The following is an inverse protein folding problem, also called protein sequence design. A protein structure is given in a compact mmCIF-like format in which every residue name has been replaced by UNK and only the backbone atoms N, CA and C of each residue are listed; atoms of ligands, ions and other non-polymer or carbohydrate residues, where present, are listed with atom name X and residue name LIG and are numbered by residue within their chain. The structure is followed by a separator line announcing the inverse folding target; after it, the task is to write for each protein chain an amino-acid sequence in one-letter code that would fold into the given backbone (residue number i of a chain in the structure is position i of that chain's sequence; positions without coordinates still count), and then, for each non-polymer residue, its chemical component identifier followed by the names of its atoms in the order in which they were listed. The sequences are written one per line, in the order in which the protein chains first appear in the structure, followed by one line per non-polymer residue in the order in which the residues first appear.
data_IF_798265148563
#
_entry.id   IF_798265148563
#
_cell.length_a   1.000
_cell.length_b   1.000
_cell.length_c   1.000
_cell.angle_alpha   90.00
_cell.angle_beta   90.00
_cell.angle_gamma   90.00
#
_symmetry.space_group_name_H-M   'P 1'
#
loop_
_entity.id
_entity.type
_entity.pdbx_description
1 polymer ?
#
# COMPACT_ATOMS: atom_id res chain seq x y z
N UNK A 1 -6.05 -7.22 2.38
CA UNK A 1 -6.12 -6.32 2.14
C UNK A 1 -7.44 -6.87 1.17
N UNK A 2 -8.98 -6.65 1.48
CA UNK A 2 -10.13 -7.01 1.03
C UNK A 2 -10.62 -5.91 -0.22
N UNK A 3 -11.10 -6.45 -1.32
CA UNK A 3 -11.86 -5.62 -2.84
C UNK A 3 -13.17 -6.12 -2.92
N UNK A 4 -14.62 -5.79 -2.96
CA UNK A 4 -15.47 -5.77 -3.58
C UNK A 4 -16.44 -5.86 -2.09
N UNK A 5 -17.71 -6.17 -2.34
CA UNK A 5 -19.08 -5.84 -1.28
C UNK A 5 -18.75 -7.09 -0.66
N UNK A 6 -19.33 -6.98 0.71
CA UNK A 6 -19.77 -7.57 1.60
C UNK A 6 -20.39 -9.00 1.60
N UNK A 7 -19.78 -10.42 1.46
CA UNK A 7 -20.31 -11.57 0.59
C UNK A 7 -19.69 -11.49 -0.47
N UNK A 8 -19.38 -10.88 -1.14
CA UNK A 8 -18.70 -11.57 -2.34
C UNK A 8 -17.11 -10.65 -2.54
N UNK A 9 -16.31 -10.68 -1.97
CA UNK A 9 -15.15 -10.06 -1.45
C UNK A 9 -13.94 -10.86 -2.30
N UNK A 10 -12.68 -10.62 -2.51
CA UNK A 10 -11.44 -10.81 -2.91
C UNK A 10 -10.08 -10.63 -1.70
N UNK A 11 -9.51 -11.45 -1.36
CA UNK A 11 -8.27 -11.31 -0.70
C UNK A 11 -7.23 -11.02 -1.81
N UNK A 12 -7.03 -9.63 -2.12
CA UNK A 12 -5.71 -9.27 -3.15
C UNK A 12 -4.55 -9.28 -1.92
N UNK A 13 -4.46 -9.08 -0.53
CA UNK A 13 -3.27 -9.63 0.21
C UNK A 13 -3.84 -10.26 1.19
N UNK A 14 -3.63 -11.07 1.37
CA UNK A 14 -4.26 -12.40 2.36
C UNK A 14 -3.17 -12.61 3.42
N UNK A 15 -3.09 -12.05 4.64
CA UNK A 15 -1.94 -12.48 6.07
C UNK A 15 -0.54 -12.73 5.04
N UNK A 16 -0.18 -11.36 4.70
CA UNK A 16 1.48 -11.42 4.56
C UNK A 16 1.84 -10.05 5.65
N UNK A 17 3.32 -11.17 6.11
CA UNK A 17 4.66 -10.40 6.63
C UNK A 17 5.62 -10.57 6.36
N UNK A 18 6.54 -9.20 6.10
CA UNK A 18 7.91 -8.99 5.57
C UNK A 18 8.74 -7.87 6.54
N UNK A 19 9.89 -8.15 6.54
CA UNK A 19 10.88 -6.98 7.47
C UNK A 19 11.65 -6.50 6.43
N UNK A 20 11.97 -4.65 6.28
CA UNK A 20 12.75 -4.68 5.71
C UNK A 20 13.71 -3.42 6.63
N UNK A 21 15.28 -4.24 6.39
CA UNK A 21 16.07 -2.88 7.29
C UNK A 21 16.76 -1.81 6.57
N UNK A 22 17.34 -1.16 7.34
CA UNK A 22 18.18 -0.13 6.59
C UNK A 22 18.92 -0.60 5.49
N UNK A 23 19.79 -0.37 4.82
CA UNK A 23 20.33 -0.99 3.69
C UNK A 23 20.28 -2.04 3.21
N UNK A 24 18.80 -2.34 3.45
CA UNK A 24 18.70 -4.25 2.56
C UNK A 24 17.59 -4.01 1.23
N UNK A 25 17.88 -4.46 0.27
CA UNK A 25 17.07 -4.31 -0.79
C UNK A 25 15.88 -5.92 -1.07
N UNK A 26 14.41 -5.59 -0.67
CA UNK A 26 13.75 -6.75 -0.73
C UNK A 26 12.76 -6.89 -1.99
N UNK A 27 12.89 -7.77 -2.40
CA UNK A 27 11.87 -8.23 -3.77
C UNK A 27 10.41 -9.05 -3.31
N UNK A 28 9.45 -8.36 -4.23
CA UNK A 28 8.30 -9.45 -4.36
C UNK A 28 7.98 -9.47 -5.67
N UNK A 29 8.20 -10.89 -5.71
CA UNK A 29 8.09 -11.45 -7.27
C UNK A 29 6.31 -12.21 -7.11
N UNK A 30 6.42 -12.13 -8.27
CA UNK A 30 5.12 -13.06 -8.79
C UNK A 30 4.32 -12.77 -10.09
N UNK A 31 3.14 -14.06 -10.21
CA UNK A 31 2.48 -13.94 -11.58
C UNK A 31 1.83 -12.49 -11.66
N UNK A 32 1.00 -12.07 -12.51
CA UNK A 32 0.21 -10.97 -12.64
C UNK A 32 -0.96 -11.17 -11.86
N UNK A 33 -1.68 -10.15 -10.95
CA UNK A 33 -2.76 -10.12 -9.97
C UNK A 33 -2.37 -10.99 -8.74
N UNK A 34 -1.48 -11.24 -8.66
CA UNK A 34 -0.65 -11.78 -7.57
C UNK A 34 -0.66 -11.10 -6.49
N UNK A 35 -1.53 -9.55 -6.04
CA UNK A 35 -1.31 -8.43 -5.03
C UNK A 35 -0.28 -7.86 -5.24
N UNK A 36 0.85 -8.10 -5.58
CA UNK A 36 2.04 -7.31 -5.49
C UNK A 36 1.78 -5.69 -5.31
N UNK A 37 1.10 -5.34 -6.38
CA UNK A 37 1.04 -3.89 -6.31
C UNK A 37 0.13 -3.60 -5.53
N UNK A 38 -0.67 -4.55 -4.98
CA UNK A 38 -1.31 -3.83 -3.90
C UNK A 38 -0.91 -4.11 -2.57
N UNK A 39 0.13 -4.57 -2.29
CA UNK A 39 0.27 -4.59 -0.85
C UNK A 39 1.85 -3.30 -0.60
N UNK A 40 2.32 -2.95 -2.40
CA UNK A 40 3.28 -1.90 -1.77
C UNK A 40 2.11 -0.67 -1.37
N UNK A 41 1.08 -0.41 -2.68
CA UNK A 41 0.11 0.73 -2.55
C UNK A 41 -0.64 0.91 -1.01
N UNK A 42 -0.60 -0.34 -0.22
CA UNK A 42 -1.42 -0.53 0.92
C UNK A 42 -0.49 0.46 2.05
N UNK A 43 1.12 0.17 2.01
CA UNK A 43 1.52 0.76 2.87
C UNK A 43 1.75 2.04 2.51
N UNK A 44 1.55 2.41 1.25
CA UNK A 44 1.60 3.71 1.00
C UNK A 44 -0.12 4.52 1.13
N UNK A 45 -0.96 3.62 1.33
CA UNK A 45 -2.40 3.96 1.94
C UNK A 45 -2.79 4.76 0.49
N UNK A 46 -2.00 3.87 -0.74
CA UNK A 46 -3.15 4.24 -2.06
C UNK A 46 -3.65 3.30 -2.86
N UNK A 47 -4.04 2.58 -1.90
CA UNK A 47 -5.25 2.01 -2.59
C UNK A 47 -6.85 2.48 -2.96
N UNK A 48 -7.27 1.82 -4.03
CA UNK A 48 -8.57 2.71 -4.03
C UNK A 48 -10.19 1.81 -3.49
N UNK A 49 -10.46 3.24 -2.91
CA UNK A 49 -11.70 3.39 -1.72
C UNK A 49 -12.38 3.93 -2.24
N UNK A 50 -13.98 3.44 -1.99
CA UNK A 50 -14.24 1.98 -2.31
C UNK A 50 -13.47 1.49 -3.80
N UNK A 51 -13.01 0.00 -3.51
CA UNK A 51 -13.77 -1.04 -2.95
C UNK A 51 -12.98 -1.72 -2.36
N UNK A 52 -11.64 -1.18 -2.05
CA UNK A 52 -10.26 -1.90 -1.41
C UNK A 52 -10.83 -1.09 0.29
N UNK A 53 -10.35 -2.13 1.14
CA UNK A 53 -10.08 -2.32 2.74
C UNK A 53 -9.12 -2.77 3.45
N UNK A 54 -8.55 -2.24 4.25
CA UNK A 54 -7.82 -3.22 5.16
C UNK A 54 -8.58 -3.49 6.24
N UNK A 55 -8.37 -5.06 6.28
CA UNK A 55 -9.10 -5.52 7.14
C UNK A 55 -8.82 -6.02 8.80
N UNK A 56 -7.07 -6.08 8.37
CA UNK A 56 -6.37 -6.61 10.32
C UNK A 56 -5.00 -5.99 9.69
N UNK A 57 -4.08 -6.34 10.62
CA UNK A 57 -2.45 -5.67 10.09
C UNK A 57 -2.05 -4.52 10.65
N UNK A 58 -0.72 -4.46 10.61
CA UNK A 58 -0.22 -3.37 10.71
C UNK A 58 0.91 -3.17 10.33
N UNK A 59 1.42 -1.63 9.39
CA UNK A 59 2.49 -1.49 9.15
C UNK A 59 3.75 -0.31 9.71
N UNK A 60 4.33 -0.78 10.62
CA UNK A 60 5.19 0.00 10.76
C UNK A 60 6.40 0.63 10.15
N UNK A 61 6.30 1.40 10.40
CA UNK A 61 7.69 2.59 10.17
C UNK A 61 8.18 3.50 10.82
N UNK A 62 9.67 3.18 11.54
CA UNK A 62 9.93 3.92 12.36
C UNK A 62 9.27 3.71 13.51
N UNK A 63 8.69 2.82 13.78
CA UNK A 63 7.47 2.45 15.64
C UNK A 63 6.20 3.14 15.08
N UNK A 64 5.68 3.98 14.39
CA UNK A 64 4.75 3.90 13.86
C UNK A 64 3.55 3.74 12.80
N UNK A 65 2.44 3.28 13.13
CA UNK A 65 1.51 2.51 11.94
C UNK A 65 1.60 2.99 10.64
N UNK A 66 1.77 2.97 9.45
CA UNK A 66 1.24 3.22 8.65
C UNK A 66 -0.35 3.27 8.05
N UNK A 67 -0.49 2.34 8.48
CA UNK A 67 -2.14 1.73 8.25
C UNK A 67 -3.63 2.47 8.93
N UNK A 68 -2.35 2.64 10.13
CA UNK A 68 -3.55 3.89 11.48
C UNK A 68 -3.13 5.26 11.46
N UNK A 69 -2.66 5.46 10.42
CA UNK A 69 -1.92 6.87 10.14
C UNK A 69 -3.26 7.60 9.91
N UNK A 70 -4.12 9.27 10.55
CA UNK A 70 -4.61 10.09 9.47
C UNK A 70 -3.82 10.73 7.92
N UNK A 71 -4.53 10.82 7.24
CA UNK A 71 -3.98 11.01 6.23
C UNK A 71 -2.57 12.68 6.18
N UNK A 72 -3.50 13.30 7.00
CA UNK A 72 -2.19 14.42 7.18
C UNK A 72 -1.08 13.99 7.31
N UNK A 73 -0.73 13.01 8.35
CA UNK A 73 0.55 12.45 8.51
C UNK A 73 0.97 11.74 7.76
N UNK A 74 0.42 10.64 7.01
CA UNK A 74 0.98 10.09 5.34
C UNK A 74 1.45 11.38 5.02
N UNK A 75 0.44 12.28 4.50
CA UNK A 75 1.34 13.43 3.70
C UNK A 75 2.76 13.87 4.12
N UNK A 76 3.08 13.81 5.23
CA UNK A 76 4.25 14.54 5.70
C UNK A 76 5.49 13.20 5.53
N UNK A 77 5.23 12.25 5.33
CA UNK A 77 5.91 10.75 5.12
C UNK A 77 6.03 10.11 3.49
N UNK A 78 5.39 10.26 3.08
CA UNK A 78 5.73 10.54 1.87
C UNK A 78 6.27 11.27 0.74
N UNK A 79 6.76 11.25 0.03
CA UNK A 79 7.98 11.74 -0.82
C UNK A 79 9.55 12.13 0.20
N UNK A 80 9.14 12.04 1.07
CA UNK A 80 9.71 13.05 2.08
C UNK A 80 10.89 11.51 2.78
N UNK A 81 10.19 10.76 3.14
CA UNK A 81 10.91 9.31 4.14
C UNK A 81 10.41 8.38 3.06
N UNK A 82 9.34 8.17 2.61
CA UNK A 82 9.37 6.92 1.76
C UNK A 82 8.89 7.63 0.43
N UNK A 83 9.10 7.65 -0.81
CA UNK A 83 8.67 7.72 -1.90
C UNK A 83 8.76 6.17 -2.62
N UNK A 84 7.72 6.39 -4.23
CA UNK A 84 7.23 5.48 -4.78
C UNK A 84 7.65 5.72 -6.24
N UNK A 85 8.44 5.40 -6.83
CA UNK A 85 7.63 5.19 -8.35
C UNK A 85 6.84 4.06 -8.73
N UNK A 86 5.80 4.82 -9.88
CA UNK A 86 4.91 3.66 -10.36
C UNK A 86 5.07 2.40 -11.38
N UNK A 87 4.39 1.46 -11.71
CA UNK A 87 4.84 0.84 -12.84
C UNK A 87 4.60 1.32 -14.13
N UNK A 88 3.95 2.04 -14.36
CA UNK A 88 3.13 3.18 -15.61
C UNK A 88 3.51 4.38 -14.42
N UNK A 89 4.29 5.44 -14.88
CA UNK A 89 4.37 7.09 -14.13
C UNK A 89 4.20 7.59 -15.07
N UNK A 90 3.61 7.56 -16.16
CA UNK A 90 2.95 8.86 -16.92
C UNK A 90 1.51 8.69 -16.67
N UNK A 91 0.75 7.23 -16.42
CA UNK A 91 -0.56 7.78 -16.31
C UNK A 91 -1.17 7.57 -14.62
N UNK A 92 0.05 7.80 -13.81
CA UNK A 92 -0.04 7.77 -12.00
C UNK A 92 0.06 8.90 -11.49
N UNK A 93 0.51 10.27 -12.21
CA UNK A 93 0.11 11.28 -11.89
C UNK A 93 -0.80 12.28 -12.76
N UNK A 94 -2.15 12.14 -11.54
CA UNK A 94 -3.32 12.93 -11.64
C UNK A 94 -2.89 14.29 -11.16
N UNK A 95 -2.87 15.35 -11.59
CA UNK A 95 -3.14 16.05 -10.57
C UNK A 95 -4.54 16.66 -10.40
N UNK A 96 -5.33 16.14 -10.32
CA UNK A 96 -6.68 17.04 -10.30
C UNK A 96 -7.29 16.00 -9.28
N UNK A 97 -6.78 15.09 -8.62
CA UNK A 97 -6.90 14.34 -7.40
C UNK A 97 -6.10 14.68 -6.21
N UNK A 98 -6.20 16.36 -5.33
CA UNK A 98 -6.00 16.52 -4.32
C UNK A 98 -6.55 16.21 -2.93
#
# INVERSE_FOLDING_TARGET
VEFGPSGNSVYAVNDVSFDLAEGESLAIVGESGSGKSVTVQTLMGLIRKPPGRVTAGRALFRGRDLLAMPDRELRQIRGRDIAMIFQDPMSSLNPVLT
#
